data_IF_351585066816
#
_entry.id   IF_351585066816
#
_cell.length_a   1.000
_cell.length_b   1.000
_cell.length_c   1.000
_cell.angle_alpha   90.00
_cell.angle_beta   90.00
_cell.angle_gamma   90.00
#
_symmetry.space_group_name_H-M   'P 1'
#
loop_
_entity.id
_entity.type
_entity.pdbx_description
1 polymer ?
#
# COMPACT_ATOMS: atom_id res chain seq x y z
N UNK A 1 1.77 15.44 -26.37
CA UNK A 1 2.81 14.61 -26.27
C UNK A 1 2.54 13.23 -26.77
N UNK A 2 3.44 12.39 -27.50
CA UNK A 2 3.64 11.00 -27.77
C UNK A 2 3.18 10.07 -26.36
N UNK A 3 2.04 9.02 -26.04
CA UNK A 3 2.10 8.36 -25.12
C UNK A 3 3.16 7.00 -24.76
N UNK A 4 4.01 7.08 -23.96
CA UNK A 4 4.86 6.10 -23.77
C UNK A 4 4.99 4.36 -24.34
N UNK A 5 5.49 4.25 -24.92
CA UNK A 5 5.16 2.17 -24.94
C UNK A 5 5.05 1.76 -24.23
N UNK A 6 6.32 1.94 -23.64
CA UNK A 6 6.23 0.76 -22.13
C UNK A 6 4.53 1.26 -21.54
N UNK A 7 4.61 2.08 -21.30
CA UNK A 7 3.13 2.68 -20.65
C UNK A 7 1.77 1.65 -21.24
N UNK A 8 1.66 1.71 -22.53
CA UNK A 8 0.95 1.02 -23.82
C UNK A 8 1.19 -0.55 -23.55
N UNK A 9 2.20 -1.12 -23.29
CA UNK A 9 2.36 -2.41 -22.90
C UNK A 9 2.09 -3.23 -22.00
N UNK A 10 2.49 -2.06 -20.82
CA UNK A 10 1.66 -2.11 -19.31
C UNK A 10 0.21 -2.45 -19.59
N UNK A 11 -0.49 -1.65 -19.91
CA UNK A 11 -1.75 -1.31 -20.37
C UNK A 11 -2.41 -2.96 -21.30
N UNK A 12 -1.86 -3.30 -22.06
CA UNK A 12 -2.06 -4.13 -22.32
C UNK A 12 -2.12 -5.53 -22.11
N UNK A 13 -1.03 -5.40 -21.41
CA UNK A 13 -1.04 -6.48 -20.24
C UNK A 13 -1.90 -6.65 -19.13
N UNK A 14 -2.11 -5.48 -18.70
CA UNK A 14 -3.40 -5.66 -17.51
C UNK A 14 -4.57 -6.10 -18.36
N UNK A 15 -4.92 -5.64 -19.19
CA UNK A 15 -6.40 -6.10 -19.95
C UNK A 15 -6.15 -7.48 -20.33
N UNK A 16 -4.99 -8.01 -21.05
CA UNK A 16 -4.41 -9.68 -21.10
C UNK A 16 -4.94 -10.10 -19.81
N UNK A 17 -4.47 -9.80 -18.58
CA UNK A 17 -4.41 -10.32 -17.28
C UNK A 17 -5.64 -10.80 -16.52
N UNK A 18 -6.19 -9.27 -16.30
CA UNK A 18 -8.12 -9.18 -16.67
C UNK A 18 -8.74 -10.09 -17.29
N UNK A 19 -8.71 -10.24 -18.20
CA UNK A 19 -9.50 -10.98 -19.34
C UNK A 19 -9.24 -12.73 -18.77
N UNK A 20 -8.11 -12.71 -18.61
CA UNK A 20 -7.27 -14.55 -17.92
C UNK A 20 -7.76 -14.33 -16.72
N UNK A 21 -8.01 -13.70 -15.57
CA UNK A 21 -8.33 -14.05 -14.31
C UNK A 21 -6.74 -14.05 -13.27
N UNK A 22 -5.80 -13.19 -14.01
CA UNK A 22 -4.52 -13.50 -13.47
C UNK A 22 -3.79 -12.52 -12.74
N UNK A 23 -5.02 -12.03 -11.48
CA UNK A 23 -4.94 -11.11 -10.99
C UNK A 23 -3.49 -10.78 -9.92
N UNK A 24 -3.03 -12.23 -9.55
CA UNK A 24 -1.70 -12.06 -8.65
C UNK A 24 -0.43 -12.20 -9.55
N UNK A 25 -0.40 -11.95 -10.76
CA UNK A 25 0.51 -11.58 -11.89
C UNK A 25 1.14 -10.18 -11.70
N UNK A 26 2.91 -9.91 -12.06
CA UNK A 26 3.51 -8.49 -12.00
C UNK A 26 3.05 -8.57 -13.71
N UNK A 27 2.93 -6.94 -13.75
CA UNK A 27 2.60 -6.23 -14.78
C UNK A 27 3.85 -5.78 -15.42
N UNK A 28 4.71 -5.50 -14.23
CA UNK A 28 6.03 -4.84 -14.46
C UNK A 28 7.10 -5.91 -14.36
N UNK A 29 8.22 -5.64 -15.38
CA UNK A 29 9.06 -6.56 -14.64
C UNK A 29 10.24 -6.33 -13.52
N UNK A 30 10.23 -6.40 -12.63
CA UNK A 30 11.14 -6.65 -11.93
C UNK A 30 12.29 -6.75 -12.10
N UNK A 31 13.35 -6.25 -11.81
CA UNK A 31 14.90 -6.12 -12.04
C UNK A 31 15.17 -7.67 -10.80
N UNK A 32 16.49 -8.36 -11.28
CA UNK A 32 16.57 -9.53 -10.41
C UNK A 32 17.50 -9.18 -9.19
N UNK A 33 16.66 -9.74 -7.87
CA UNK A 33 17.32 -9.08 -6.59
C UNK A 33 17.90 -9.87 -5.87
N UNK A 34 18.53 -9.79 -5.00
CA UNK A 34 18.87 -10.78 -3.84
C UNK A 34 17.56 -10.87 -2.70
N UNK A 35 17.80 -11.88 -2.42
CA UNK A 35 17.28 -12.60 -1.24
C UNK A 35 17.76 -11.37 0.03
N UNK A 36 16.96 -11.44 1.46
CA UNK A 36 17.22 -10.71 2.14
C UNK A 36 17.89 -11.67 3.40
N UNK A 37 18.73 -11.40 3.85
CA UNK A 37 18.85 -12.22 5.16
C UNK A 37 18.78 -11.67 6.43
N UNK A 38 18.61 -12.94 7.09
CA UNK A 38 18.38 -12.86 9.00
C UNK A 38 19.06 -11.78 9.40
N UNK A 39 18.43 -11.04 10.44
CA UNK A 39 19.45 -9.74 10.70
C UNK A 39 19.49 -8.37 10.30
N UNK A 40 19.51 -8.33 8.72
CA UNK A 40 20.05 -7.54 7.57
C UNK A 40 18.85 -6.51 7.68
N UNK A 41 17.69 -6.32 8.15
CA UNK A 41 16.99 -5.53 8.17
C UNK A 41 16.49 -5.11 10.08
N UNK A 42 16.91 -3.49 10.42
CA UNK A 42 16.65 -3.34 11.81
C UNK A 42 15.06 -2.99 11.63
N UNK A 43 14.45 -3.86 11.75
CA UNK A 43 12.51 -3.53 11.45
C UNK A 43 12.23 -2.61 12.66
N UNK A 44 12.89 -2.75 13.71
CA UNK A 44 12.15 -1.73 15.42
C UNK A 44 13.15 -0.43 15.38
N UNK A 45 14.04 -0.14 14.41
CA UNK A 45 15.11 1.00 14.38
C UNK A 45 15.89 1.10 15.61
N UNK A 46 15.92 -0.36 16.43
CA UNK A 46 16.86 -0.06 17.61
C UNK A 46 17.83 -0.03 17.20
N UNK A 47 18.66 0.03 16.69
CA UNK A 47 20.13 0.39 16.53
C UNK A 47 20.18 2.33 16.08
N UNK A 48 21.00 3.19 16.99
CA UNK A 48 21.24 3.85 16.92
C UNK A 48 21.34 5.21 15.29
N UNK A 49 21.72 4.42 14.57
CA UNK A 49 22.44 4.61 13.06
C UNK A 49 21.33 4.54 12.23
N UNK A 50 20.19 3.36 12.59
CA UNK A 50 19.29 3.08 12.26
C UNK A 50 17.95 4.31 12.43
N UNK A 51 17.99 4.99 13.29
CA UNK A 51 17.07 5.80 14.10
C UNK A 51 17.12 7.46 13.00
N UNK A 52 18.42 7.71 13.27
CA UNK A 52 19.10 8.71 12.42
C UNK A 52 19.22 9.10 11.12
N UNK A 53 18.87 7.60 10.18
CA UNK A 53 19.15 7.65 9.10
C UNK A 53 17.86 7.14 8.49
N UNK A 54 16.81 6.50 9.63
CA UNK A 54 15.20 7.22 9.17
C UNK A 54 14.91 8.55 9.57
N UNK A 55 15.54 9.30 10.51
CA UNK A 55 14.68 10.33 10.80
C UNK A 55 15.10 11.22 9.65
N UNK A 56 16.49 11.54 9.13
CA UNK A 56 17.04 12.32 8.24
C UNK A 56 16.18 11.91 6.62
N UNK A 57 16.17 10.31 6.37
CA UNK A 57 15.50 9.81 4.78
C UNK A 57 13.75 10.40 5.05
N UNK A 58 13.78 10.11 5.86
CA UNK A 58 11.73 10.70 5.84
C UNK A 58 11.84 12.15 5.83
N UNK A 59 12.77 12.79 6.62
CA UNK A 59 12.71 14.14 6.13
C UNK A 59 12.96 14.88 4.57
N UNK A 60 14.31 13.99 3.67
CA UNK A 60 14.39 14.00 2.45
C UNK A 60 13.40 13.89 1.66
N UNK A 61 12.97 12.11 1.60
CA UNK A 61 11.31 11.60 1.24
C UNK A 61 10.27 12.57 1.41
N UNK A 62 9.54 13.25 2.69
CA UNK A 62 8.39 14.25 2.76
C UNK A 62 8.84 15.65 1.77
N UNK A 63 10.18 16.22 1.69
CA UNK A 63 10.26 17.23 0.86
C UNK A 63 10.45 17.03 -0.73
N UNK A 64 10.87 15.50 -1.11
CA UNK A 64 10.59 15.06 -2.23
C UNK A 64 8.93 14.98 -2.75
N UNK A 65 8.04 14.04 -2.16
CA UNK A 65 7.35 13.71 -2.78
C UNK A 65 6.21 15.22 -1.89
N UNK A 66 6.15 16.31 -1.41
CA UNK A 66 5.29 17.46 -1.43
C UNK A 66 6.06 18.22 -2.04
N UNK A 67 6.96 17.98 -3.30
CA UNK A 67 7.30 19.01 -3.90
C UNK A 67 6.70 18.56 -5.20
N UNK A 68 6.53 16.88 -5.49
CA UNK A 68 5.36 16.30 -6.45
C UNK A 68 4.06 16.53 -6.61
N UNK A 69 3.69 16.97 -5.33
CA UNK A 69 2.00 17.66 -4.78
C UNK A 69 2.02 18.72 -5.73
N UNK A 70 2.98 19.37 -5.05
CA UNK A 70 2.89 21.28 -5.82
C UNK A 70 3.66 21.94 -7.27
N UNK A 71 3.85 20.50 -7.63
CA UNK A 71 3.91 20.76 -9.49
C UNK A 71 3.22 19.95 -9.96
N UNK A 72 2.16 19.70 -9.10
CA UNK A 72 0.81 18.59 -9.75
C UNK A 72 1.47 17.46 -10.40
N UNK A 73 2.40 16.50 -9.57
CA UNK A 73 2.95 15.05 -10.37
C UNK A 73 2.02 14.19 -9.39
N UNK A 74 1.61 14.60 -8.32
CA UNK A 74 0.97 13.83 -7.20
C UNK A 74 -0.59 14.67 -7.25
N UNK A 75 -1.69 14.34 -7.36
CA UNK A 75 -3.04 15.46 -7.23
C UNK A 75 -3.68 14.66 -6.12
N UNK A 76 -3.99 15.04 -4.80
CA UNK A 76 -4.90 14.54 -4.11
C UNK A 76 -6.06 15.57 -3.67
N UNK A 77 -6.95 15.25 -4.88
CA UNK A 77 -8.22 15.93 -4.97
C UNK A 77 -8.73 15.65 -3.73
N UNK A 78 -9.49 14.47 -2.74
CA UNK A 78 -10.32 14.69 -1.89
C UNK A 78 -10.04 13.38 -1.55
N UNK A 79 -10.22 14.12 0.63
CA UNK A 79 -10.07 12.46 1.30
C UNK A 79 -11.40 12.57 2.36
N UNK A 80 -12.19 11.61 2.21
CA UNK A 80 -13.54 11.20 2.25
C UNK A 80 -13.45 10.09 3.80
N UNK A 81 -14.02 10.48 4.21
CA UNK A 81 -14.25 9.36 5.92
C UNK A 81 -12.85 9.39 6.79
N UNK A 82 -12.21 10.38 6.62
CA UNK A 82 -10.75 10.51 7.85
C UNK A 82 -11.59 10.22 9.16
N UNK A 83 -12.75 10.56 9.35
CA UNK A 83 -13.23 9.51 10.75
C UNK A 83 -13.20 9.00 11.21
N UNK A 84 -13.01 7.57 10.20
CA UNK A 84 -12.71 6.18 10.09
C UNK A 84 -11.60 6.01 11.73
N UNK A 85 -11.01 6.84 10.58
CA UNK A 85 -8.83 7.16 11.09
C UNK A 85 -8.93 7.72 12.50
N UNK A 86 -9.67 8.60 12.83
CA UNK A 86 -9.34 9.17 13.40
C UNK A 86 -10.11 8.41 14.49
N UNK A 87 -11.06 7.97 14.95
CA UNK A 87 -11.75 6.58 15.94
C UNK A 87 -10.62 5.92 16.26
N UNK A 88 -9.47 5.33 15.76
CA UNK A 88 -8.37 3.86 15.79
C UNK A 88 -7.28 5.02 15.67
N UNK A 89 -7.16 6.19 15.94
CA UNK A 89 -5.65 6.95 15.70
C UNK A 89 -4.96 6.47 16.90
N UNK A 90 -5.20 5.88 18.22
CA UNK A 90 -4.33 5.66 19.13
C UNK A 90 -4.17 4.42 19.32
N UNK A 91 -4.39 3.78 18.34
CA UNK A 91 -4.23 2.16 18.47
C UNK A 91 -3.66 1.91 16.91
N UNK A 92 -2.90 0.65 17.41
CA UNK A 92 -2.06 0.38 16.42
C UNK A 92 -3.15 -0.05 15.07
N UNK A 93 -2.64 -0.17 13.73
CA UNK A 93 -3.63 -0.94 12.95
C UNK A 93 -3.02 -1.29 11.45
N UNK A 94 -3.30 -1.96 11.03
CA UNK A 94 -3.26 -2.51 9.20
C UNK A 94 -3.80 -1.46 8.73
N UNK A 95 -3.47 -0.67 7.70
CA UNK A 95 -4.01 0.00 6.84
C UNK A 95 -3.73 -0.61 5.44
N UNK A 96 -4.63 -0.94 4.99
CA UNK A 96 -5.06 -1.97 3.53
C UNK A 96 -5.21 -0.46 2.55
N UNK A 97 -4.66 -0.87 1.15
CA UNK A 97 -4.61 0.24 0.19
C UNK A 97 -4.84 -0.87 -0.99
N UNK A 98 -5.34 0.07 -2.23
CA UNK A 98 -5.68 -0.65 -3.42
C UNK A 98 -3.76 -0.12 -4.02
N UNK A 99 -3.10 -1.01 -5.38
CA UNK A 99 -1.70 -0.63 -5.45
C UNK A 99 -1.81 -0.44 -6.84
N UNK A 100 -1.75 0.64 -7.23
CA UNK A 100 -1.72 1.16 -8.95
C UNK A 100 -0.53 2.46 -8.67
N UNK A 101 0.04 2.98 -8.46
CA UNK A 101 0.83 3.51 -8.38
C UNK A 101 2.50 4.31 -7.65
N UNK A 102 3.67 4.24 -7.81
CA UNK A 102 4.19 4.49 -6.89
C UNK A 102 3.98 5.73 -5.89
N UNK A 103 3.20 6.38 -6.27
CA UNK A 103 2.75 7.60 -4.85
C UNK A 103 1.64 7.17 -4.17
N UNK A 104 0.86 6.20 -4.04
CA UNK A 104 -0.48 5.92 -3.58
C UNK A 104 -0.07 5.75 -2.06
N UNK A 105 1.30 5.29 -1.64
CA UNK A 105 1.62 5.08 -0.55
C UNK A 105 2.01 6.62 0.03
N UNK A 106 2.01 7.20 -0.80
CA UNK A 106 2.59 9.14 0.02
C UNK A 106 0.99 9.44 -0.10
N UNK A 107 0.17 9.56 -0.73
CA UNK A 107 -0.89 9.79 -0.59
C UNK A 107 -2.10 9.51 0.91
N UNK A 108 -1.67 8.08 0.88
CA UNK A 108 -2.28 7.69 2.16
C UNK A 108 -1.39 8.55 3.56
N UNK A 109 -0.49 8.49 3.64
CA UNK A 109 0.66 9.35 4.25
C UNK A 109 0.13 10.15 4.74
N UNK A 110 0.22 11.26 3.62
CA UNK A 110 0.14 13.00 3.59
C UNK A 110 -1.87 13.03 4.04
N UNK A 111 -2.79 12.08 3.56
CA UNK A 111 -3.81 11.66 3.91
C UNK A 111 -4.07 11.90 6.16
N UNK A 112 -2.76 10.91 6.25
CA UNK A 112 -3.19 11.00 7.93
C UNK A 112 -2.22 11.48 8.81
N UNK A 113 -0.95 12.34 7.83
CA UNK A 113 0.00 13.10 8.79
C UNK A 113 -0.15 13.71 9.66
N UNK A 114 -1.18 14.92 9.68
CA UNK A 114 -1.75 15.63 10.34
C UNK A 114 -2.24 15.33 12.15
N UNK A 115 -2.33 14.03 11.93
CA UNK A 115 -3.29 12.98 12.92
C UNK A 115 -2.20 12.14 13.32
N UNK A 116 -0.78 11.73 12.96
CA UNK A 116 -0.02 10.78 13.49
C UNK A 116 0.33 11.01 14.89
N UNK A 117 0.85 12.41 15.09
CA UNK A 117 1.39 13.22 16.09
C UNK A 117 2.92 12.40 16.14
N UNK A 118 3.05 11.43 17.32
CA UNK A 118 4.29 10.45 17.58
C UNK A 118 4.50 9.77 17.12
N UNK A 119 3.22 8.96 16.43
CA UNK A 119 3.09 7.28 15.67
C UNK A 119 3.57 7.61 14.35
N UNK A 120 3.92 6.29 13.64
CA UNK A 120 4.45 6.30 12.41
C UNK A 120 3.53 5.80 11.48
N UNK A 121 3.83 5.85 10.60
CA UNK A 121 3.49 5.03 9.32
C UNK A 121 4.46 3.93 8.47
N UNK A 122 4.11 2.97 9.13
CA UNK A 122 5.05 1.73 8.12
C UNK A 122 4.83 1.29 7.18
N UNK A 123 5.92 0.83 6.04
CA UNK A 123 4.95 0.40 4.48
C UNK A 123 5.63 -1.10 4.29
N UNK A 124 4.89 -1.71 4.45
CA UNK A 124 5.35 -3.43 3.89
C UNK A 124 5.52 -3.27 2.22
N UNK A 125 6.77 -3.71 2.19
CA UNK A 125 7.28 -3.55 0.88
C UNK A 125 7.95 -5.31 0.56
N UNK A 126 8.32 -5.22 -0.84
CA UNK A 126 8.65 -6.70 -1.15
C UNK A 126 10.38 -6.46 -0.85
N UNK A 127 11.04 -7.55 -0.56
CA UNK A 127 12.19 -7.82 -0.19
C UNK A 127 13.45 -7.21 -1.39
N UNK A 128 13.47 -7.26 -2.53
CA UNK A 128 13.88 -6.65 -3.45
C UNK A 128 13.47 -5.51 -3.65
N UNK A 129 12.83 -5.23 -3.49
CA UNK A 129 13.00 -3.46 -2.92
C UNK A 129 13.73 -2.55 -1.88
N UNK A 130 14.03 -3.84 -0.85
CA UNK A 130 14.75 -3.19 -0.07
C UNK A 130 16.12 -3.85 -0.33
N UNK A 131 16.13 -4.76 -0.86
CA UNK A 131 17.91 -5.18 -1.23
C UNK A 131 18.10 -4.82 -2.35
N UNK A 132 17.70 -4.59 -2.92
CA UNK A 132 18.40 -4.18 -4.61
C UNK A 132 17.98 -3.05 -5.42
N UNK A 133 17.54 -1.98 -4.60
CA UNK A 133 16.40 -1.03 -5.67
C UNK A 133 17.96 0.38 -5.55
N UNK A 134 18.20 0.62 -6.51
CA UNK A 134 19.18 1.82 -6.90
C UNK A 134 18.88 3.20 -6.26
N UNK A 135 19.95 3.92 -6.33
CA UNK A 135 19.49 5.47 -6.28
C UNK A 135 18.75 6.16 -5.11
N UNK A 136 18.12 7.21 -5.06
CA UNK A 136 17.72 7.93 -4.06
C UNK A 136 16.04 6.93 -3.47
N UNK A 137 15.64 6.34 -4.52
CA UNK A 137 14.47 5.72 -3.94
C UNK A 137 14.81 3.93 -2.95
N UNK A 138 16.14 3.65 -3.56
CA UNK A 138 16.80 2.35 -2.67
C UNK A 138 16.67 2.84 -1.30
N UNK A 139 16.93 4.13 -1.35
CA UNK A 139 17.38 4.95 0.05
C UNK A 139 16.47 5.19 0.74
N UNK A 140 15.24 5.44 0.30
CA UNK A 140 14.01 5.42 0.47
C UNK A 140 13.33 4.17 1.29
N UNK A 141 13.65 2.80 0.44
CA UNK A 141 13.24 1.57 0.64
C UNK A 141 13.56 1.11 1.61
N UNK A 142 15.17 1.76 2.38
CA UNK A 142 15.93 1.05 3.32
C UNK A 142 15.67 1.70 4.87
N UNK A 143 15.14 3.13 4.64
CA UNK A 143 14.92 3.65 5.91
C UNK A 143 14.04 4.76 6.31
N UNK A 144 12.98 4.58 4.90
CA UNK A 144 11.51 5.28 4.89
C UNK A 144 10.69 4.86 5.75
N UNK A 145 11.04 4.19 7.23
CA UNK A 145 9.55 3.00 8.25
C UNK A 145 9.38 2.26 7.51
N UNK A 146 9.97 1.13 6.35
CA UNK A 146 9.63 -0.07 5.53
C UNK A 146 9.61 -1.41 6.57
N UNK A 147 9.31 -2.23 6.36
CA UNK A 147 9.02 -3.31 6.40
C UNK A 147 9.19 -4.02 5.20
N UNK A 148 10.47 -4.59 4.52
CA UNK A 148 10.44 -5.71 4.10
C UNK A 148 9.94 -6.91 3.94
N UNK A 149 9.32 -7.89 3.40
CA UNK A 149 8.49 -8.61 3.21
C UNK A 149 9.15 -10.12 2.63
N UNK A 150 10.00 -10.99 3.27
CA UNK A 150 10.92 -12.16 2.33
C UNK A 150 10.15 -13.67 2.63
N UNK A 151 10.24 -14.37 1.88
CA UNK A 151 9.85 -15.51 1.68
C UNK A 151 10.50 -16.52 2.56
N UNK A 152 11.94 -16.35 3.27
CA UNK A 152 12.58 -17.16 3.80
C UNK A 152 12.03 -17.00 5.07
N UNK A 153 11.84 -18.38 6.09
CA UNK A 153 10.98 -18.78 7.16
C UNK A 153 11.84 -17.92 8.06
N UNK A 154 13.33 -17.89 8.38
CA UNK A 154 13.89 -16.71 9.46
C UNK A 154 13.61 -15.43 9.38
N UNK A 155 13.74 -15.02 8.30
CA UNK A 155 12.92 -13.37 8.08
C UNK A 155 11.95 -13.38 8.08
N UNK A 156 10.71 -13.93 7.72
CA UNK A 156 9.15 -13.83 7.98
C UNK A 156 9.17 -13.83 9.70
N UNK A 157 9.60 -14.74 10.62
CA UNK A 157 9.62 -14.64 11.97
C UNK A 157 9.86 -13.09 12.64
N UNK A 158 10.66 -13.14 12.06
CA UNK A 158 11.56 -11.36 12.14
C UNK A 158 10.48 -10.05 11.71
N UNK A 159 10.34 -9.78 10.46
CA UNK A 159 9.12 -9.55 10.04
C UNK A 159 7.52 -9.59 11.45
N UNK A 160 6.91 -10.65 10.59
CA UNK A 160 5.99 -11.32 12.24
C UNK A 160 5.90 -10.89 13.71
N UNK A 161 7.57 -10.74 14.43
CA UNK A 161 7.36 -10.24 15.32
C UNK A 161 7.33 -8.75 15.43
N UNK A 162 8.31 -8.08 14.38
CA UNK A 162 8.05 -6.53 14.59
C UNK A 162 6.98 -5.75 14.13
N UNK A 163 5.41 -6.27 13.48
CA UNK A 163 4.89 -6.25 12.73
C UNK A 163 4.06 -6.44 14.57
N UNK A 164 4.05 -7.43 15.26
CA UNK A 164 3.43 -7.32 16.21
C UNK A 164 3.92 -6.30 17.42
N UNK A 165 5.23 -5.81 17.41
CA UNK A 165 5.42 -5.45 18.31
C UNK A 165 4.95 -3.08 17.95
N UNK A 166 5.48 -3.37 16.65
CA UNK A 166 4.64 -2.22 16.13
C UNK A 166 3.21 -1.83 16.28
N UNK A 167 2.26 -2.94 15.87
CA UNK A 167 0.74 -2.42 16.19
C UNK A 167 0.59 -2.36 17.94
N UNK A 168 1.33 -3.10 18.63
CA UNK A 168 1.06 -2.88 19.97
C UNK A 168 1.66 -1.54 20.84
N UNK A 169 2.94 -0.88 20.06
CA UNK A 169 2.91 0.34 20.14
C UNK A 169 1.78 1.56 19.34
N UNK A 170 0.87 1.00 18.94
CA UNK A 170 -0.23 2.07 18.49
C UNK A 170 0.59 2.64 17.05
N UNK A 171 1.58 2.09 16.40
CA UNK A 171 2.11 2.48 15.06
C UNK A 171 0.97 1.92 13.64
N UNK A 172 0.95 2.55 12.22
CA UNK A 172 0.09 1.90 11.35
C UNK A 172 1.21 1.46 10.32
N UNK A 173 0.24 0.14 9.67
CA UNK A 173 1.52 0.11 8.66
C UNK A 173 0.76 -0.44 7.86
N UNK A 174 0.83 0.21 6.40
CA UNK A 174 0.54 0.09 5.35
C UNK A 174 0.82 -1.40 4.67
N UNK A 175 -0.23 -2.14 4.14
CA UNK A 175 -0.12 -3.03 3.18
C UNK A 175 -0.61 -2.98 2.19
N UNK A 176 -0.29 -3.56 0.84
CA UNK A 176 -0.99 -4.13 -0.56
C UNK A 176 -1.35 -5.32 -0.43
N UNK A 177 -2.71 -5.31 0.22
CA UNK A 177 -3.25 -7.03 0.09
C UNK A 177 -3.67 -7.67 -1.32
N UNK A 178 -3.30 -6.64 -2.13
CA UNK A 178 -2.97 -6.75 -3.70
C UNK A 178 -2.16 -7.30 -4.93
N UNK A 179 -0.93 -7.09 -3.54
CA UNK A 179 0.63 -7.28 -3.71
C UNK A 179 0.45 -6.65 -4.73
N UNK A 180 0.92 -7.30 -6.40
CA UNK A 180 1.60 -6.50 -7.19
C UNK A 180 1.01 -5.22 -7.75
N UNK A 181 1.73 -4.51 -8.21
CA UNK A 181 1.12 -2.66 -8.96
C UNK A 181 0.68 -2.77 -10.10
N UNK A 182 -0.58 -2.76 -10.36
CA UNK A 182 -1.17 -2.51 -11.63
C UNK A 182 -1.50 -1.27 -12.04
N UNK A 183 -0.64 -0.21 -13.24
CA UNK A 183 -0.57 0.68 -13.22
C UNK A 183 -2.04 1.37 -13.35
N UNK A 184 -2.13 2.98 -13.12
CA UNK A 184 -3.53 3.56 -13.56
C UNK A 184 -5.08 2.39 -13.52
N UNK A 185 -4.42 0.93 -12.95
CA UNK A 185 -5.99 0.28 -12.86
C UNK A 185 -6.91 0.49 -11.55
N UNK A 186 -8.02 0.56 -12.21
CA UNK A 186 -9.14 1.50 -11.40
C UNK A 186 -10.10 0.28 -10.32
N UNK A 187 -9.78 -0.83 -10.85
CA UNK A 187 -11.01 -1.87 -9.99
C UNK A 187 -10.28 -2.68 -8.85
N UNK A 188 -10.57 -2.85 -7.88
CA UNK A 188 -10.16 -3.54 -6.81
C UNK A 188 -9.99 -4.99 -6.94
N UNK A 189 -8.65 -5.37 -7.11
CA UNK A 189 -8.29 -6.75 -7.38
C UNK A 189 -8.68 -7.83 -6.22
N UNK A 190 -8.75 -9.46 -6.21
CA UNK A 190 -9.02 -10.11 -5.51
C UNK A 190 -7.81 -9.94 -4.28
N UNK A 191 -7.95 -10.41 -3.28
CA UNK A 191 -7.52 -9.93 -1.94
C UNK A 191 -6.60 -10.74 -1.76
N UNK A 192 -5.34 -10.99 -0.84
CA UNK A 192 -4.55 -11.99 -0.84
C UNK A 192 -4.85 -12.23 0.83
N UNK A 193 -4.57 -13.23 1.71
CA UNK A 193 -5.42 -13.29 3.06
C UNK A 193 -3.95 -12.59 3.94
N UNK A 194 -2.85 -12.79 3.90
CA UNK A 194 -1.22 -11.92 4.26
C UNK A 194 -1.64 -11.17 5.52
N UNK A 195 -1.96 -9.93 5.07
CA UNK A 195 -2.35 -8.54 5.69
C UNK A 195 -3.25 -8.48 6.81
N UNK A 196 -4.42 -9.69 6.45
CA UNK A 196 -5.79 -9.71 7.70
C UNK A 196 -5.28 -10.86 8.77
N UNK A 197 -4.43 -11.88 7.95
CA UNK A 197 -4.00 -12.73 9.23
C UNK A 197 -3.02 -11.72 9.81
N UNK A 198 -2.16 -11.37 9.74
CA UNK A 198 -1.12 -10.55 10.45
C UNK A 198 -2.11 -9.41 11.07
N UNK A 199 -2.68 -9.04 10.68
CA UNK A 199 -3.86 -8.10 12.06
C UNK A 199 -4.63 -8.89 12.83
N UNK A 200 -5.18 -9.97 12.21
CA UNK A 200 -6.10 -10.79 13.33
C UNK A 200 -5.02 -11.25 14.44
N UNK A 201 -4.10 -12.06 13.96
CA UNK A 201 -2.95 -12.70 14.87
C UNK A 201 -2.36 -12.00 15.94
N UNK A 202 -2.45 -10.21 15.64
CA UNK A 202 -1.77 -9.22 16.65
C UNK A 202 -2.99 -8.77 17.50
N UNK A 203 -4.67 -9.11 17.30
CA UNK A 203 -6.03 -8.36 17.80
C UNK A 203 -5.91 -7.19 17.46
N UNK A 204 -5.22 -6.68 16.57
CA UNK A 204 -5.24 -5.37 15.49
C UNK A 204 -6.95 -5.12 14.48
N UNK A 205 -6.92 -4.50 14.25
CA UNK A 205 -8.13 -3.36 13.22
C UNK A 205 -6.87 -3.55 12.12
N UNK A 206 -7.92 -3.70 10.83
CA UNK A 206 -7.61 -3.30 9.62
C UNK A 206 -8.73 -1.92 9.36
N UNK A 207 -7.95 -1.32 8.52
CA UNK A 207 -8.51 0.13 8.40
C UNK A 207 -8.44 0.19 6.56
N UNK A 208 -9.19 -0.29 6.01
CA UNK A 208 -9.33 -0.06 4.11
C UNK A 208 -9.65 1.13 4.47
N UNK A 209 -8.86 1.61 2.93
CA UNK A 209 -8.49 2.69 2.43
C UNK A 209 -8.19 1.98 0.56
N UNK A 210 -9.52 3.07 0.07
CA UNK A 210 -9.59 2.57 -1.38
C UNK A 210 -9.16 3.94 -1.98
N UNK A 211 -8.75 4.00 -2.79
CA UNK A 211 -8.22 5.38 -3.71
C UNK A 211 -9.10 5.33 -4.89
N UNK A 212 -10.03 5.81 -5.32
CA UNK A 212 -10.39 6.38 -6.69
C UNK A 212 -10.16 7.48 -7.84
N UNK A 213 -9.41 7.03 -8.58
CA UNK A 213 -8.83 8.15 -9.64
C UNK A 213 -9.94 8.88 -10.89
N UNK A 214 -9.50 10.18 -11.23
CA UNK A 214 -9.95 10.35 -12.55
C UNK A 214 -8.93 10.93 -13.34
N UNK A 215 -9.04 11.20 -14.37
CA UNK A 215 -7.61 12.27 -15.54
C UNK A 215 -7.96 13.48 -15.02
N UNK A 216 -7.23 14.06 -14.51
CA UNK A 216 -6.84 15.40 -14.51
C UNK A 216 -6.79 15.78 -15.86
N UNK A 217 -6.61 17.32 -16.07
CA UNK A 217 -6.28 18.30 -17.10
C UNK A 217 -4.79 18.29 -17.11
N UNK A 218 -3.95 17.59 -16.55
CA UNK A 218 -2.70 17.71 -16.66
C UNK A 218 -1.99 16.62 -17.04
N UNK A 219 -0.91 16.44 -18.47
CA UNK A 219 -0.30 15.61 -19.15
C UNK A 219 1.24 15.23 -18.17
N UNK A 220 1.34 13.72 -17.74
CA UNK A 220 2.54 13.01 -17.24
C UNK A 220 3.67 13.85 -18.56
N UNK A 221 4.98 12.97 -17.97
CA UNK A 221 6.26 13.15 -18.66
C UNK A 221 5.77 11.73 -19.71
N UNK A 222 5.04 10.68 -18.93
CA UNK A 222 4.78 9.21 -20.25
C UNK A 222 3.55 9.92 -21.24
N UNK A 223 2.71 10.82 -21.20
CA UNK A 223 2.01 11.68 -22.47
C UNK A 223 0.64 10.95 -21.77
N UNK A 224 0.03 10.48 -20.80
CA UNK A 224 -1.10 9.91 -19.90
C UNK A 224 -1.56 11.16 -18.99
N UNK A 225 -2.53 11.30 -19.38
CA UNK A 225 -3.14 12.13 -17.69
C UNK A 225 -2.77 11.52 -16.56
N UNK A 226 -2.30 12.64 -15.71
CA UNK A 226 -2.33 12.65 -14.18
C UNK A 226 -3.34 12.46 -13.64
N UNK A 227 -3.42 11.36 -12.71
CA UNK A 227 -4.79 10.68 -12.01
C UNK A 227 -5.04 11.58 -11.52
N UNK A 228 -5.94 12.39 -10.80
CA UNK A 228 -6.28 12.88 -9.37
C UNK A 228 -7.22 12.24 -8.80
N UNK A 229 -6.51 11.89 -7.78
CA UNK A 229 -6.76 10.78 -6.19
C UNK A 229 -8.04 11.43 -5.18
N UNK A 230 -8.83 10.50 -4.97
CA UNK A 230 -10.02 10.66 -4.16
C UNK A 230 -9.16 9.21 -2.81
N UNK A 231 -9.25 9.55 -1.74
CA UNK A 231 -8.83 8.53 -0.84
C UNK A 231 -10.23 8.78 -0.15
N UNK A 232 -10.12 6.68 0.32
CA UNK A 232 -11.82 6.45 0.98
C UNK A 232 -11.23 5.69 2.25
N UNK A 233 -11.43 6.44 3.02
CA UNK A 233 -10.91 5.82 4.40
C UNK A 233 -12.46 5.13 4.87
N UNK A 234 -12.71 3.91 5.46
CA UNK A 234 -13.49 3.20 5.32
C UNK A 234 -13.63 2.29 6.91
N UNK A 235 -14.67 2.31 7.46
CA UNK A 235 -14.52 2.02 8.74
C UNK A 235 -14.07 0.38 9.10
N UNK A 236 -13.74 1.17 10.17
CA UNK A 236 -12.67 -0.77 10.85
C UNK A 236 -13.10 -1.35 11.04
N UNK A 237 -12.56 -2.96 10.18
CA UNK A 237 -12.76 -4.07 10.83
C UNK A 237 -11.97 -4.49 11.27
N UNK A 238 -12.80 -5.39 13.08
CA UNK A 238 -11.85 -6.39 13.80
C UNK A 238 -11.85 -7.27 13.95
N UNK A 239 -10.62 -7.91 14.24
CA UNK A 239 -11.11 -9.61 14.21
C UNK A 239 -11.80 -9.47 15.03
N UNK A 240 -12.25 -11.04 15.04
CA UNK A 240 -13.57 -11.64 15.53
C UNK A 240 -12.81 -12.81 16.75
N UNK A 241 -12.61 -12.68 17.78
CA UNK A 241 -11.89 -13.23 18.90
C UNK A 241 -12.23 -14.19 19.39
N UNK A 242 -13.54 -14.81 18.91
CA UNK A 242 -14.01 -15.86 18.45
C UNK A 242 -14.00 -17.21 17.63
N UNK A 243 -13.23 -16.21 16.76
CA UNK A 243 -12.42 -17.41 15.71
C UNK A 243 -11.29 -17.73 15.50
N UNK A 244 -10.72 -18.87 15.49
CA UNK A 244 -9.24 -18.94 14.79
C UNK A 244 -9.45 -17.69 14.10
N UNK A 245 -7.50 -17.69 13.99
CA UNK A 245 -6.74 -16.23 13.33
C UNK A 245 -7.68 -16.70 11.85
N UNK A 246 -7.25 -17.79 10.84
CA UNK A 246 -7.89 -18.14 9.93
C UNK A 246 -8.77 -17.89 9.81
N UNK A 247 -9.82 -18.16 10.39
CA UNK A 247 -11.01 -17.59 10.10
C UNK A 247 -11.70 -16.38 10.44
N UNK A 248 -11.40 -15.55 11.24
CA UNK A 248 -11.26 -14.11 11.37
C UNK A 248 -10.30 -13.42 10.29
N UNK A 249 -9.39 -13.28 9.70
CA UNK A 249 -8.36 -13.07 8.26
C UNK A 249 -9.40 -13.48 7.52
N UNK A 250 -10.07 -14.30 7.16
CA UNK A 250 -10.59 -14.41 5.99
C UNK A 250 -12.21 -13.82 6.19
N UNK A 251 -13.21 -13.78 6.94
CA UNK A 251 -13.50 -12.66 7.09
C UNK A 251 -13.57 -11.26 6.99
N UNK A 252 -12.42 -10.51 7.69
CA UNK A 252 -11.98 -9.45 7.54
C UNK A 252 -11.36 -9.73 6.13
N UNK A 253 -11.21 -9.97 5.30
CA UNK A 253 -10.68 -9.79 3.93
C UNK A 253 -11.94 -9.76 3.19
N UNK A 254 -12.61 -10.34 3.05
CA UNK A 254 -13.94 -10.49 2.17
C UNK A 254 -14.78 -9.39 2.87
N UNK A 255 -14.84 -8.46 3.98
CA UNK A 255 -15.21 -7.32 4.34
C UNK A 255 -14.38 -5.71 3.79
N UNK A 256 -13.56 -6.43 3.68
CA UNK A 256 -12.58 -5.23 3.09
C UNK A 256 -12.64 -5.36 1.88
N UNK A 257 -12.74 -6.32 1.08
CA UNK A 257 -12.98 -6.06 -0.76
C UNK A 257 -14.56 -5.94 -0.74
N UNK A 258 -15.39 -6.31 0.12
CA UNK A 258 -17.07 -5.77 -0.19
C UNK A 258 -16.75 -4.34 -0.26
N UNK A 259 -16.40 -3.78 0.69
CA UNK A 259 -16.41 -1.95 0.83
C UNK A 259 -15.66 -1.33 -0.14
N UNK A 260 -14.71 -2.22 -0.59
CA UNK A 260 -13.66 -1.43 -1.80
C UNK A 260 -14.60 -1.32 -3.06
N UNK A 261 -15.41 -2.84 -3.52
CA UNK A 261 -16.14 -2.69 -4.34
C UNK A 261 -17.28 -1.96 -4.27
N UNK A 262 -18.34 -2.05 -2.94
CA UNK A 262 -18.74 -0.39 -2.85
C UNK A 262 -18.63 0.53 -3.05
N UNK A 263 -17.17 1.15 -2.68
CA UNK A 263 -16.71 2.18 -3.29
C UNK A 263 -16.23 2.69 -4.83
N UNK A 264 -16.32 1.71 -5.41
CA UNK A 264 -15.87 1.90 -6.93
C UNK A 264 -16.99 2.00 -7.55
N UNK A 265 -17.99 1.05 -6.68
CA UNK A 265 -19.31 0.70 -8.08
C UNK A 265 -20.26 2.51 -8.06
N UNK A 266 -20.32 2.92 -6.67
CA UNK A 266 -20.43 4.17 -6.32
C UNK A 266 -19.70 5.37 -7.02
N UNK A 267 -18.73 5.23 -7.28
CA UNK A 267 -17.80 6.16 -7.79
C UNK A 267 -17.77 6.48 -9.39
N UNK A 268 -17.89 4.95 -9.77
CA UNK A 268 -17.30 5.22 -11.29
C UNK A 268 -19.08 5.02 -11.90
N UNK A 269 -20.41 4.48 -11.01
CA UNK A 269 -21.86 4.85 -11.85
C UNK A 269 -22.23 3.03 -12.89
N UNK A 270 -20.63 2.24 -12.14
CA UNK A 270 -21.20 1.45 -12.82
C UNK A 270 -20.69 -0.43 -12.14
N UNK A 271 -21.36 -1.58 -12.37
CA UNK A 271 -21.11 -2.94 -11.56
C UNK A 271 -19.55 -3.38 -11.55
N UNK A 272 -19.29 -3.74 -10.35
CA UNK A 272 -17.51 -4.36 -10.53
C UNK A 272 -17.90 -5.50 -11.40
N UNK A 273 -17.17 -5.64 -12.84
CA UNK A 273 -16.99 -6.57 -13.64
C UNK A 273 -15.92 -6.75 -14.03
N UNK A 274 -15.07 -7.98 -14.13
CA UNK A 274 -14.02 -8.08 -14.60
C UNK A 274 -13.90 -8.81 -16.07
N UNK A 275 -13.43 -8.44 -17.69
CA UNK A 275 -13.59 -8.68 -18.95
C UNK A 275 -13.19 -10.20 -19.37
N UNK A 276 -14.02 -10.87 -18.70
CA UNK A 276 -14.20 -12.47 -19.12
C UNK A 276 -15.02 -12.14 -19.60
N UNK A 277 -14.94 -12.22 -21.25
CA UNK A 277 -16.04 -12.61 -22.12
C UNK A 277 -16.58 -14.37 -21.89
N UNK A 278 -17.78 -14.25 -21.72
CA UNK A 278 -18.64 -15.16 -22.12
C UNK A 278 -18.43 -16.49 -22.88
#
# INVERSE_FOLDING_TARGET
MEKSKDRLAILDKIAEYEKRGWFDKDVENDPPTRPLRPGECDYLAEKPSTRILTGISNRIAKRHFDRKIREGELIIKRIRGIDNYLAIRDRGAMITCNHFNPYDNYAVFKAIEPYLGKRRLYKVIREGNYTSFPGLYGVFFRHCNTLPLAASVPVMKEFLNAVSVLLKRGEKILIYPEQGMWWNYRKPRPLKPGAFRFAASAGAPVLPVFITMEDSDKTGADGFPIQAYTLHFLPAIWPDGDLPVRRAAEKMAAENYRMWKEVYERTYGMPLTYGREN
#
